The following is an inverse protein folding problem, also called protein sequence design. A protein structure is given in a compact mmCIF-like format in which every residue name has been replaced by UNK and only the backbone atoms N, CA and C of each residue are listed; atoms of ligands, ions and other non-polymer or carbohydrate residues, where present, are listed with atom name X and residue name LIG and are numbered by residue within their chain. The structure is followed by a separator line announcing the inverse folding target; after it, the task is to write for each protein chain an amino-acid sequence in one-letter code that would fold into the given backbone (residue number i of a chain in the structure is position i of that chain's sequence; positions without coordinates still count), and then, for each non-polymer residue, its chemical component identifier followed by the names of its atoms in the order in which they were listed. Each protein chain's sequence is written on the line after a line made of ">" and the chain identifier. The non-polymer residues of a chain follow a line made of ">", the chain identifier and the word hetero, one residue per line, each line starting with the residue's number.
data_IF_997542685735
#
_entry.id   IF_997542685735
#
_cell.length_a   1.000
_cell.length_b   1.000
_cell.length_c   1.000
_cell.angle_alpha   90.00
_cell.angle_beta   90.00
_cell.angle_gamma   90.00
#
_symmetry.space_group_name_H-M   'P 1'
#
loop_
_entity.id
_entity.type
_entity.pdbx_description
1 polymer ?
#
# COMPACT_ATOMS: atom_id res chain seq x y z
N UNK A 1 -27.38 -17.75 -6.07
CA UNK A 1 -25.89 -17.13 -5.81
C UNK A 1 -25.32 -16.97 -7.11
N UNK A 2 -25.50 -16.91 -8.36
CA UNK A 2 -25.25 -17.13 -9.44
C UNK A 2 -23.99 -16.51 -10.08
N UNK A 3 -22.50 -17.33 -9.81
CA UNK A 3 -21.60 -17.11 -10.28
C UNK A 3 -21.17 -16.97 -12.11
N UNK A 4 -21.47 -15.95 -12.09
CA UNK A 4 -20.92 -15.95 -13.30
C UNK A 4 -19.28 -15.84 -13.54
N UNK A 5 -18.39 -16.43 -13.91
CA UNK A 5 -17.06 -16.86 -13.96
C UNK A 5 -16.85 -15.85 -15.15
N UNK A 6 -16.36 -14.73 -14.96
CA UNK A 6 -15.92 -13.64 -16.44
C UNK A 6 -14.84 -14.57 -17.02
N UNK A 7 -14.92 -14.12 -18.70
CA UNK A 7 -13.92 -15.02 -19.60
C UNK A 7 -12.55 -14.85 -18.89
N UNK A 8 -11.25 -15.61 -19.03
CA UNK A 8 -10.02 -15.52 -18.70
C UNK A 8 -9.44 -14.57 -19.33
N UNK A 9 -9.96 -13.52 -20.46
CA UNK A 9 -9.37 -12.27 -21.14
C UNK A 9 -10.16 -10.94 -20.67
N UNK A 10 -10.95 -11.32 -19.26
CA UNK A 10 -11.55 -10.22 -18.52
C UNK A 10 -10.63 -10.15 -17.09
N UNK A 11 -10.06 -11.09 -16.93
CA UNK A 11 -9.35 -10.72 -15.48
C UNK A 11 -8.20 -9.81 -15.56
N UNK A 12 -8.13 -9.09 -14.91
CA UNK A 12 -7.08 -8.64 -14.26
C UNK A 12 -5.80 -9.10 -14.39
N UNK A 13 -4.91 -8.58 -14.78
CA UNK A 13 -3.27 -9.01 -14.95
C UNK A 13 -2.74 -9.76 -13.46
N UNK A 14 -3.04 -8.86 -12.93
CA UNK A 14 -3.49 -9.16 -10.95
C UNK A 14 -4.79 -9.17 -10.66
N UNK A 15 -4.82 -10.54 -9.68
CA UNK A 15 -6.51 -10.72 -9.09
C UNK A 15 -5.95 -9.79 -8.01
N UNK A 16 -7.79 -9.61 -7.42
CA UNK A 16 -7.79 -9.52 -6.53
C UNK A 16 -7.40 -9.68 -4.91
N UNK A 17 -6.87 -10.61 -5.18
CA UNK A 17 -6.31 -11.67 -4.28
C UNK A 17 -4.44 -11.00 -4.24
N UNK A 18 -4.32 -11.05 -5.32
CA UNK A 18 -3.08 -10.76 -5.08
C UNK A 18 -2.50 -9.31 -5.49
N UNK A 19 -3.70 -8.83 -5.27
CA UNK A 19 -3.49 -6.66 -5.01
C UNK A 19 -3.45 -7.10 -3.55
N UNK A 20 -4.57 -7.49 -3.20
CA UNK A 20 -4.61 -7.51 -1.11
C UNK A 20 -3.23 -8.11 -0.84
N UNK A 21 -2.92 -9.00 -1.15
CA UNK A 21 -1.18 -9.65 -0.58
C UNK A 21 -0.34 -7.94 -0.99
N UNK A 22 -0.39 -7.85 -1.95
CA UNK A 22 0.87 -7.00 -2.39
C UNK A 22 1.03 -5.90 -1.17
N UNK A 23 -0.88 -5.34 -1.23
CA UNK A 23 -1.11 -4.00 -0.36
C UNK A 23 -0.50 -4.63 1.33
N UNK A 24 -0.97 -5.43 1.89
CA UNK A 24 -0.16 -6.28 3.15
C UNK A 24 0.83 -6.54 3.00
N UNK A 25 1.62 -6.93 2.20
CA UNK A 25 3.12 -7.03 2.63
C UNK A 25 3.73 -5.72 2.17
N UNK A 26 3.39 -4.09 1.92
CA UNK A 26 4.32 -3.07 1.67
C UNK A 26 3.46 -3.00 3.01
N UNK A 27 2.71 -2.78 3.93
CA UNK A 27 2.61 -2.42 5.22
C UNK A 27 2.89 -3.02 6.31
N UNK A 28 3.03 -4.59 5.86
CA UNK A 28 4.06 -4.95 6.94
C UNK A 28 5.85 -4.70 6.73
N UNK A 29 5.48 -4.30 5.59
CA UNK A 29 7.29 -3.74 5.41
C UNK A 29 7.88 -2.55 6.17
N UNK A 30 6.70 -1.52 6.38
CA UNK A 30 6.48 -0.38 7.20
C UNK A 30 6.94 -0.77 8.36
N UNK A 31 5.83 -1.65 9.42
CA UNK A 31 5.91 -2.56 10.57
C UNK A 31 7.29 -3.30 10.79
N UNK A 32 7.84 -3.75 9.89
CA UNK A 32 8.54 -4.83 10.28
C UNK A 32 10.05 -4.45 9.72
N UNK A 33 10.44 -2.94 9.57
CA UNK A 33 11.62 -2.48 9.27
C UNK A 33 12.29 -2.95 7.65
N UNK A 34 11.56 -4.20 7.29
CA UNK A 34 11.79 -4.39 5.45
C UNK A 34 11.73 -3.99 4.42
N UNK A 35 13.26 -2.85 4.07
CA UNK A 35 13.43 -2.10 2.89
C UNK A 35 13.38 -3.26 2.06
N UNK A 36 14.12 -3.73 2.01
CA UNK A 36 14.47 -4.55 0.84
C UNK A 36 12.85 -5.89 0.15
N UNK A 37 11.95 -5.69 1.15
CA UNK A 37 10.41 -6.39 1.03
C UNK A 37 9.91 -5.34 0.16
N UNK A 38 9.84 -4.17 0.88
CA UNK A 38 9.47 -3.10 0.05
C UNK A 38 9.36 -2.48 -1.07
N UNK A 39 11.20 -2.47 -1.42
CA UNK A 39 11.25 -2.41 -3.02
C UNK A 39 11.31 -3.25 -4.20
N UNK A 40 10.31 -4.54 -3.63
CA UNK A 40 9.73 -5.52 -4.66
C UNK A 40 8.77 -5.54 -5.08
N UNK A 41 8.06 -4.86 -4.50
CA UNK A 41 6.09 -3.98 -4.68
C UNK A 41 6.57 -2.97 -4.76
N UNK A 42 7.44 -1.90 -4.83
CA UNK A 42 7.20 -0.23 -5.52
C UNK A 42 7.94 -0.22 -6.97
N UNK A 43 7.18 -0.36 -7.95
CA UNK A 43 7.42 -0.68 -9.55
C UNK A 43 8.34 0.94 -9.66
N UNK A 44 9.26 0.74 -10.88
CA UNK A 44 10.28 1.60 -10.95
C UNK A 44 9.81 3.00 -11.52
N UNK A 45 8.75 2.60 -12.44
CA UNK A 45 8.09 3.82 -12.73
C UNK A 45 6.43 4.65 -11.71
N UNK A 46 6.68 4.39 -10.36
CA UNK A 46 6.26 4.41 -8.84
C UNK A 46 5.81 6.25 -8.97
N UNK A 47 4.99 6.79 -8.46
CA UNK A 47 4.62 7.64 -8.34
C UNK A 47 3.88 7.90 -6.89
N UNK A 48 3.94 9.07 -5.93
CA UNK A 48 3.73 9.00 -5.06
C UNK A 48 2.88 10.75 -4.43
N UNK A 49 1.61 10.36 -3.90
CA UNK A 49 1.22 12.18 -3.38
C UNK A 49 0.24 12.03 -2.11
N UNK A 50 0.92 12.64 -1.36
CA UNK A 50 0.91 13.13 0.12
C UNK A 50 0.72 14.82 0.13
N UNK A 51 -0.17 14.42 1.44
CA UNK A 51 -0.58 15.94 1.94
C UNK A 51 0.45 16.90 2.40
N UNK A 52 2.15 16.16 1.58
CA UNK A 52 2.93 17.17 1.72
C UNK A 52 4.12 17.36 0.37
N UNK A 53 3.55 16.42 -0.15
CA UNK A 53 4.50 15.87 -1.90
C UNK A 53 3.21 15.69 -2.84
N UNK A 54 3.85 16.11 -4.24
CA UNK A 54 3.23 15.65 -5.24
C UNK A 54 4.19 15.27 -6.03
N UNK A 55 3.10 14.02 -6.47
CA UNK A 55 3.96 13.39 -7.56
C UNK A 55 5.10 12.71 -7.15
N UNK A 56 6.32 12.68 -6.43
CA UNK A 56 7.18 12.36 -6.18
C UNK A 56 7.39 10.78 -6.81
N UNK A 57 8.84 10.68 -7.35
CA UNK A 57 9.36 9.76 -7.84
C UNK A 57 9.18 7.87 -6.55
N UNK A 58 9.55 7.67 -7.50
CA UNK A 58 9.89 6.16 -6.81
C UNK A 58 11.43 6.55 -5.58
N UNK A 59 12.66 7.16 -5.99
CA UNK A 59 13.73 7.49 -5.40
C UNK A 59 13.19 8.75 -4.22
N UNK A 60 12.61 9.68 -4.57
CA UNK A 60 12.23 10.37 -3.43
C UNK A 60 11.13 10.24 -2.98
N UNK A 61 10.42 8.71 -3.25
CA UNK A 61 9.33 8.35 -1.86
C UNK A 61 10.47 7.78 -1.24
N UNK A 62 11.60 6.87 -1.30
CA UNK A 62 12.33 6.27 -0.48
C UNK A 62 13.82 6.99 0.22
N UNK A 63 13.16 7.98 -0.04
CA UNK A 63 14.40 9.18 0.93
C UNK A 63 13.26 9.71 1.81
N UNK A 64 12.09 9.95 1.15
CA UNK A 64 11.12 10.96 2.21
C UNK A 64 10.28 10.16 3.02
N UNK A 65 9.45 8.98 2.36
CA UNK A 65 8.55 8.72 2.84
C UNK A 65 9.04 6.81 3.87
N UNK A 66 9.91 6.56 3.21
CA UNK A 66 10.31 5.45 3.92
C UNK A 66 11.02 5.65 5.63
N UNK A 67 11.82 7.00 6.02
CA UNK A 67 12.37 7.16 7.29
C UNK A 67 11.21 7.23 8.42
N UNK A 68 9.95 6.88 7.78
CA UNK A 68 8.25 7.09 8.40
C UNK A 68 8.40 5.98 9.56
N UNK A 69 9.09 4.58 9.08
CA UNK A 69 9.16 3.40 9.63
C UNK A 69 9.75 3.77 10.98
N UNK A 70 10.48 4.65 11.51
CA UNK A 70 11.28 4.14 12.23
C UNK A 70 10.74 5.05 13.54
N UNK A 71 9.80 5.74 13.21
CA UNK A 71 8.51 6.87 13.84
C UNK A 71 7.47 6.05 14.04
N UNK A 72 7.18 4.54 13.43
CA UNK A 72 6.06 3.84 13.77
C UNK A 72 6.08 3.18 14.96
N UNK A 73 5.23 2.70 15.40
CA UNK A 73 5.21 1.66 16.49
C UNK A 73 3.95 0.56 16.21
N UNK A 74 2.95 0.79 15.50
CA UNK A 74 1.93 -0.23 15.09
C UNK A 74 1.48 0.30 13.65
N UNK A 75 1.16 -0.20 13.08
CA UNK A 75 0.37 0.03 11.71
C UNK A 75 -0.52 -1.24 11.45
N UNK A 76 -1.74 -1.11 11.06
CA UNK A 76 -3.55 -2.17 10.84
C UNK A 76 -4.07 -1.96 10.05
N UNK A 77 -3.89 -2.41 9.00
CA UNK A 77 -4.77 -2.23 7.88
C UNK A 77 -6.48 -3.22 8.20
N UNK A 78 -7.34 -2.13 8.24
CA UNK A 78 -8.71 -2.31 8.94
C UNK A 78 -9.30 -2.68 7.41
N UNK A 79 -9.01 -2.33 6.31
CA UNK A 79 -9.80 -2.11 5.04
C UNK A 79 -9.15 -2.69 4.12
N UNK A 80 -9.29 -3.36 2.67
CA UNK A 80 -9.44 -3.15 1.32
C UNK A 80 -10.31 -3.37 0.81
N UNK A 81 -10.58 -2.23 -0.35
CA UNK A 81 -11.45 -2.05 -1.19
C UNK A 81 -10.91 -2.46 -2.68
N UNK A 82 -10.86 -3.30 -3.26
CA UNK A 82 -10.56 -3.18 -4.63
C UNK A 82 -11.42 -2.84 -5.62
N UNK A 83 -10.70 -1.98 -6.81
CA UNK A 83 -11.60 -1.72 -7.62
C UNK A 83 -10.98 -1.53 -8.76
N UNK A 84 -11.11 -2.53 -9.94
CA UNK A 84 -10.57 -3.18 -11.08
C UNK A 84 -9.23 -3.10 -10.80
N UNK A 85 -7.65 -2.25 -11.17
CA UNK A 85 -6.29 -2.33 -11.15
C UNK A 85 -5.91 -1.44 -9.93
N UNK A 86 -6.99 -1.33 -9.16
CA UNK A 86 -6.70 -0.05 -8.03
C UNK A 86 -7.35 -0.91 -6.89
N UNK A 87 -6.85 0.47 -5.89
CA UNK A 87 -7.06 -0.09 -4.05
C UNK A 87 -7.31 1.40 -3.70
N UNK A 88 -8.39 0.99 -2.29
CA UNK A 88 -8.20 1.84 -1.20
C UNK A 88 -8.07 0.66 -0.04
N UNK A 89 -7.29 1.50 0.39
CA UNK A 89 -6.54 0.76 1.89
C UNK A 89 -6.82 1.62 2.88
N UNK A 90 -7.84 1.23 4.05
CA UNK A 90 -7.93 2.15 5.47
C UNK A 90 -6.85 1.49 6.19
N UNK A 91 -6.16 1.84 6.98
CA UNK A 91 -5.27 1.15 8.24
C UNK A 91 -5.00 2.97 9.56
N UNK A 92 -4.92 1.87 10.38
CA UNK A 92 -4.61 2.77 12.20
C UNK A 92 -2.98 2.65 12.08
N UNK A 93 -2.81 3.44 12.89
CA UNK A 93 -1.00 3.43 13.03
C UNK A 93 -0.79 4.29 14.19
N UNK A 94 -0.19 4.05 15.07
CA UNK A 94 0.57 4.76 16.10
C UNK A 94 1.79 4.69 16.45
N UNK A 95 2.19 6.08 16.89
CA UNK A 95 3.59 6.44 16.77
C UNK A 95 4.26 5.98 18.21
N UNK A 96 5.72 6.03 18.01
CA UNK A 96 6.50 6.10 19.05
C UNK A 96 6.26 6.68 20.73
N UNK A 97 5.17 8.12 20.44
CA UNK A 97 4.95 8.46 21.14
C UNK A 97 3.57 8.18 22.15
N UNK A 98 3.21 7.19 21.20
CA UNK A 98 1.69 6.93 21.35
C UNK A 98 0.75 7.55 21.02
N UNK A 99 1.20 8.34 19.82
CA UNK A 99 0.02 9.07 19.34
C UNK A 99 -0.76 8.32 18.28
N UNK A 100 -2.05 8.36 17.94
CA UNK A 100 -2.84 7.36 17.39
C UNK A 100 -3.14 7.96 15.56
N UNK A 101 -3.32 8.01 15.18
CA UNK A 101 -3.68 8.08 13.25
C UNK A 101 -4.30 7.06 12.72
N UNK A 102 -5.12 7.76 11.93
CA UNK A 102 -6.20 6.86 10.68
C UNK A 102 -5.29 8.02 9.40
N UNK A 103 -5.34 6.77 8.26
CA UNK A 103 -5.35 7.11 6.95
C UNK A 103 -5.99 5.92 5.81
N UNK A 104 -6.33 6.85 4.87
CA UNK A 104 -6.86 6.46 3.40
C UNK A 104 -5.79 6.18 2.37
N UNK A 105 -5.52 5.31 1.69
CA UNK A 105 -4.55 5.39 0.39
C UNK A 105 -5.34 5.14 -0.66
N UNK A 106 -5.17 5.33 -1.30
CA UNK A 106 -5.69 5.03 -3.18
C UNK A 106 -4.18 4.25 -3.53
N UNK A 107 -4.44 3.59 -4.14
CA UNK A 107 -3.45 2.79 -4.94
C UNK A 107 -3.29 2.37 -5.76
N UNK A 108 -2.58 1.85 -6.64
CA UNK A 108 -2.69 1.56 -8.18
C UNK A 108 -1.90 0.61 -8.49
N UNK A 109 -2.36 -0.65 -9.41
CA UNK A 109 -1.47 -1.63 -9.60
C UNK A 109 -0.92 -1.68 -11.68
#
# INVERSE_FOLDING_TARGET
>A
MRTEILPASEMPAMTAEHMRRAICAVFEAYQDDDREKLERYIAEDFSFTSPYDDAIDRAAYFERCWPNHKALNTMTVERIFIDGGSAYVTYTATNMSGRAFRNTEYVTF
#
